data_IF_230878720050
#
_entry.id   IF_230878720050
#
_cell.length_a   1.000
_cell.length_b   1.000
_cell.length_c   1.000
_cell.angle_alpha   90.00
_cell.angle_beta   90.00
_cell.angle_gamma   90.00
#
_symmetry.space_group_name_H-M   'P 1'
#
loop_
_entity.id
_entity.type
_entity.pdbx_description
1 polymer ?
#
# COMPACT_ATOMS: atom_id res chain seq x y z
N UNK A 1 -0.15 -1.03 12.67
CA UNK A 1 0.68 -0.42 13.76
C UNK A 1 0.71 1.06 13.37
N UNK A 2 1.21 1.87 14.53
CA UNK A 2 1.79 3.48 14.29
C UNK A 2 2.98 3.63 14.47
N UNK A 3 3.61 3.96 12.99
CA UNK A 3 4.87 4.93 13.10
C UNK A 3 4.87 6.37 13.51
N UNK A 4 4.82 7.01 14.30
CA UNK A 4 5.05 7.90 14.88
C UNK A 4 3.35 8.61 15.11
N UNK A 5 2.91 9.38 13.88
CA UNK A 5 1.80 10.20 14.23
C UNK A 5 1.00 9.34 12.91
N UNK A 6 1.85 8.42 12.23
CA UNK A 6 1.26 7.71 11.17
C UNK A 6 0.45 6.47 10.95
N UNK A 7 -0.90 6.56 10.71
CA UNK A 7 -1.83 5.26 10.42
C UNK A 7 -1.21 4.24 9.35
N UNK A 8 -0.08 2.94 9.79
CA UNK A 8 0.14 2.14 9.30
C UNK A 8 -0.36 0.63 9.39
N UNK A 9 -0.42 0.10 7.98
CA UNK A 9 -1.45 -1.55 8.44
C UNK A 9 -0.31 -2.48 7.84
N UNK A 10 0.18 -3.44 8.37
CA UNK A 10 1.47 -4.18 8.23
C UNK A 10 0.11 -5.66 7.69
N UNK A 11 0.63 -6.39 7.06
CA UNK A 11 -0.03 -7.49 6.41
C UNK A 11 1.21 -8.44 6.43
N UNK A 12 1.09 -9.46 6.99
CA UNK A 12 2.43 -10.71 7.31
C UNK A 12 1.74 -11.87 6.85
N UNK A 13 0.98 -11.60 5.54
CA UNK A 13 0.53 -12.60 4.55
C UNK A 13 1.08 -13.36 3.74
N UNK A 14 0.46 -14.49 3.35
CA UNK A 14 1.60 -15.70 1.93
C UNK A 14 0.65 -14.64 0.90
N UNK A 15 -0.54 -14.25 0.63
CA UNK A 15 -1.43 -13.72 -0.25
C UNK A 15 -1.22 -11.94 -0.40
N UNK A 16 -1.13 -11.48 -1.86
CA UNK A 16 -0.50 -10.05 -1.86
C UNK A 16 -1.89 -9.50 -2.18
N UNK A 17 -1.53 -7.90 -1.34
CA UNK A 17 -2.71 -6.85 -1.37
C UNK A 17 -3.10 -6.67 -2.57
N UNK A 18 -4.76 -6.93 -2.26
CA UNK A 18 -5.31 -6.66 -3.65
C UNK A 18 -6.19 -5.18 -4.01
N UNK A 19 -6.28 -4.77 -4.66
CA UNK A 19 -6.99 -3.41 -5.44
C UNK A 19 -8.52 -2.83 -4.30
N UNK A 20 -9.20 -3.74 -4.11
CA UNK A 20 -10.69 -3.34 -3.13
C UNK A 20 -9.92 -3.61 -1.56
N UNK A 21 -8.77 -4.21 -1.46
CA UNK A 21 -8.68 -4.24 0.10
C UNK A 21 -7.39 -3.03 0.43
N UNK A 22 -6.87 -2.71 -1.26
CA UNK A 22 -5.66 -1.03 -0.81
C UNK A 22 -7.22 0.02 -0.23
N UNK A 23 -8.01 -0.08 -1.14
CA UNK A 23 -9.43 0.61 -1.45
C UNK A 23 -10.23 0.93 0.17
N UNK A 24 -9.79 -0.44 0.88
CA UNK A 24 -10.14 0.16 2.13
C UNK A 24 -9.38 0.59 3.29
N UNK A 25 -8.30 0.08 3.43
CA UNK A 25 -7.27 0.80 3.95
C UNK A 25 -7.53 2.33 3.47
N UNK A 26 -7.07 2.57 2.30
CA UNK A 26 -7.31 4.15 1.76
C UNK A 26 -8.49 5.03 2.59
N UNK A 27 -9.74 4.09 2.58
CA UNK A 27 -11.33 4.87 3.32
C UNK A 27 -10.69 5.21 4.89
N UNK A 28 -9.74 4.21 5.65
CA UNK A 28 -9.38 4.27 7.00
C UNK A 28 -8.64 5.73 6.87
N UNK A 29 -8.30 6.30 5.97
CA UNK A 29 -6.78 7.42 6.09
C UNK A 29 -5.34 6.72 6.51
N UNK A 30 -5.57 5.52 5.88
CA UNK A 30 -4.14 4.94 6.19
C UNK A 30 -2.98 5.26 5.27
N UNK A 31 -1.75 6.00 5.59
CA UNK A 31 -0.86 6.18 4.54
C UNK A 31 0.18 5.50 4.32
N UNK A 32 0.82 4.31 5.52
CA UNK A 32 1.36 3.31 5.08
C UNK A 32 0.82 2.17 4.81
N UNK A 33 1.21 1.01 3.79
CA UNK A 33 0.68 -0.60 4.02
C UNK A 33 2.05 -1.09 3.67
N UNK A 34 2.53 -2.00 4.58
CA UNK A 34 3.63 -3.03 4.53
C UNK A 34 2.73 -4.30 4.14
N UNK A 35 3.56 -5.81 3.02
CA UNK A 35 3.18 -6.55 3.07
C UNK A 35 3.79 -7.44 3.08
N UNK A 36 4.12 -8.72 3.22
CA UNK A 36 5.14 -9.64 3.17
C UNK A 36 5.09 -10.33 1.62
N UNK A 37 3.77 -10.21 1.09
CA UNK A 37 3.43 -10.96 0.12
C UNK A 37 3.25 -9.64 -1.41
N UNK A 38 3.70 -8.74 -0.81
CA UNK A 38 4.12 -7.51 -1.81
C UNK A 38 2.32 -7.14 -2.13
N UNK A 39 1.69 -6.46 -3.75
CA UNK A 39 0.85 -6.08 -3.91
C UNK A 39 0.26 -6.30 -5.70
N UNK A 40 -1.05 -6.53 -5.72
CA UNK A 40 -1.34 -7.18 -6.82
C UNK A 40 -0.86 -5.81 -7.67
N UNK A 41 -1.15 -5.77 -9.04
CA UNK A 41 -0.50 -5.06 -10.23
C UNK A 41 -1.62 -3.69 -10.33
N UNK A 42 -2.95 -4.06 -10.21
CA UNK A 42 -4.19 -3.01 -10.14
C UNK A 42 -4.32 -2.50 -8.64
N UNK A 43 -3.84 -2.82 -7.83
CA UNK A 43 -3.29 -2.47 -6.52
C UNK A 43 -2.32 -1.24 -6.62
N UNK A 44 -1.16 -1.36 -7.40
CA UNK A 44 -0.29 -0.49 -7.28
C UNK A 44 -1.05 0.86 -8.17
N UNK A 45 -1.66 0.26 -9.58
CA UNK A 45 -2.09 1.01 -10.10
C UNK A 45 -3.24 2.69 -9.44
N UNK A 46 -3.63 1.62 -8.57
CA UNK A 46 -5.06 2.19 -7.96
C UNK A 46 -4.02 3.31 -7.15
N UNK A 47 -3.12 2.66 -6.43
CA UNK A 47 -2.45 4.21 -5.28
C UNK A 47 -1.89 5.00 -6.93
N UNK A 48 -1.38 4.55 -7.89
CA UNK A 48 -0.95 5.95 -8.78
C UNK A 48 -2.05 6.56 -8.94
N UNK A 49 -2.67 6.54 -9.37
CA UNK A 49 -3.64 6.96 -9.85
C UNK A 49 -5.00 7.88 -9.33
N UNK A 50 -4.67 7.19 -7.96
CA UNK A 50 -5.88 7.89 -7.13
C UNK A 50 -5.47 8.63 -5.89
N UNK A 51 -4.33 7.40 -5.37
CA UNK A 51 -3.91 7.52 -4.07
C UNK A 51 -2.12 7.88 -3.83
N UNK A 52 -1.86 8.89 -4.55
CA UNK A 52 -0.06 9.31 -4.63
C UNK A 52 0.46 9.01 -3.31
N UNK A 53 -0.25 9.55 -2.13
CA UNK A 53 0.28 9.64 -0.67
C UNK A 53 0.35 8.56 0.21
N UNK A 54 -0.39 7.48 -0.67
CA UNK A 54 0.22 6.38 0.38
C UNK A 54 1.31 5.64 -0.34
N UNK A 55 2.15 4.82 0.42
CA UNK A 55 3.44 4.45 0.58
C UNK A 55 3.46 2.79 0.73
N UNK A 56 3.69 2.14 -0.04
CA UNK A 56 3.60 0.66 -0.29
C UNK A 56 5.01 0.34 -0.07
N UNK A 57 5.10 -1.04 1.00
CA UNK A 57 5.76 -1.57 1.30
C UNK A 57 6.30 -2.75 1.32
N UNK A 58 7.42 -3.49 0.37
CA UNK A 58 7.30 -4.84 0.29
C UNK A 58 8.51 -5.42 0.97
N UNK A 59 8.62 -6.44 2.15
CA UNK A 59 9.60 -6.92 3.08
C UNK A 59 10.55 -5.47 3.24
N UNK A 60 10.19 -4.62 3.86
CA UNK A 60 10.93 -3.53 4.12
C UNK A 60 11.28 -2.61 2.93
N UNK A 61 11.45 -2.93 1.86
CA UNK A 61 11.22 -2.19 0.67
C UNK A 61 10.54 -1.05 0.14
N UNK A 62 10.12 0.13 -0.19
CA UNK A 62 9.41 0.62 -0.71
C UNK A 62 9.56 0.66 -2.66
N UNK A 63 8.05 0.29 -2.74
CA UNK A 63 7.85 -0.05 -4.03
C UNK A 63 7.66 1.82 -4.56
N UNK A 64 8.21 2.14 -5.70
CA UNK A 64 8.17 2.93 -6.46
C UNK A 64 7.12 3.17 -7.19
N UNK A 65 6.51 4.30 -7.31
CA UNK A 65 5.74 5.34 -8.22
C UNK A 65 6.12 5.03 -9.66
N UNK A 66 5.01 4.67 -10.84
CA UNK A 66 5.10 4.25 -11.98
C UNK A 66 5.16 5.90 -12.20
N UNK A 67 6.03 6.32 -13.10
CA UNK A 67 6.45 7.76 -13.07
C UNK A 67 5.18 7.61 -14.56
N UNK A 68 4.11 8.55 -14.88
CA UNK A 68 3.32 8.54 -15.99
C UNK A 68 4.34 9.28 -16.90
N UNK A 69 4.45 8.42 -17.91
CA UNK A 69 4.79 8.94 -19.36
C UNK A 69 3.98 9.90 -20.35
#
# INVERSE_FOLDING_TARGET
YQRGSTKGEVKNRKTPVTKPELKKMAKKNITEVESKAGFTEPAIEYRDRYKSNIKLFQKGKIIAKKKKK
#
